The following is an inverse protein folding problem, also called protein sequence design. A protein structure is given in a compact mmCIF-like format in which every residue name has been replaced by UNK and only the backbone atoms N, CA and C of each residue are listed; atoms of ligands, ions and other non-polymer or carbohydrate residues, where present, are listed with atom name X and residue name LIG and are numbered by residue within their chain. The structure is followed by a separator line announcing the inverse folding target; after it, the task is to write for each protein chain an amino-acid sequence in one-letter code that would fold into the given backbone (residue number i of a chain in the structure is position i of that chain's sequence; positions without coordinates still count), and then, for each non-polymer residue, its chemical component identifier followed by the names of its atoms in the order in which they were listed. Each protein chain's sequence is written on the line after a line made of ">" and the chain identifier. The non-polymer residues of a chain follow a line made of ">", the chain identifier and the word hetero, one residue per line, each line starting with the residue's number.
data_IF_969472368802
#
_entry.id   IF_969472368802
#
_cell.length_a   1.000
_cell.length_b   1.000
_cell.length_c   1.000
_cell.angle_alpha   90.00
_cell.angle_beta   90.00
_cell.angle_gamma   90.00
#
_symmetry.space_group_name_H-M   'P 1'
#
loop_
_entity.id
_entity.type
_entity.pdbx_description
1 polymer ?
#
# COMPACT_ATOMS: atom_id res chain seq x y z
N UNK A 1 19.81 -2.88 8.79
CA UNK A 1 19.13 -2.77 9.42
C UNK A 1 18.30 -3.92 10.19
N UNK A 2 18.32 -3.68 11.20
CA UNK A 2 17.41 -4.87 11.93
C UNK A 2 15.85 -4.59 11.78
N UNK A 3 14.91 -5.43 11.44
CA UNK A 3 13.49 -5.75 10.93
C UNK A 3 12.83 -5.11 12.10
N UNK A 4 12.79 -5.04 12.77
CA UNK A 4 12.18 -4.63 14.26
C UNK A 4 12.65 -3.31 15.28
N UNK A 5 12.06 -3.41 15.52
CA UNK A 5 12.18 -2.03 17.18
C UNK A 5 13.46 -2.29 17.76
N UNK A 6 14.65 -1.26 18.35
CA UNK A 6 15.53 -2.00 18.64
C UNK A 6 15.26 -2.19 20.33
N UNK A 7 13.98 -1.06 20.66
CA UNK A 7 13.65 -1.37 22.01
C UNK A 7 12.05 -1.39 22.05
N UNK A 8 11.59 -1.38 23.36
CA UNK A 8 10.29 -2.24 23.98
C UNK A 8 9.39 -0.76 23.41
N UNK A 9 8.59 -0.26 22.61
CA UNK A 9 7.84 1.10 22.08
C UNK A 9 6.76 0.58 22.77
N UNK A 10 6.75 1.74 23.55
CA UNK A 10 5.15 2.73 24.75
C UNK A 10 4.84 3.50 24.22
N UNK A 11 3.75 4.61 24.28
CA UNK A 11 3.32 5.89 24.14
C UNK A 11 4.03 7.10 25.11
N UNK A 12 4.82 6.24 26.51
CA UNK A 12 5.44 7.19 27.57
C UNK A 12 6.42 7.87 26.93
N UNK A 13 6.69 9.12 28.13
CA UNK A 13 7.63 9.66 27.98
C UNK A 13 9.06 8.74 28.41
N UNK A 14 9.96 9.11 27.43
CA UNK A 14 11.88 8.26 28.06
C UNK A 14 12.37 9.46 27.76
N UNK A 15 13.50 8.79 28.73
CA UNK A 15 14.57 9.55 29.37
C UNK A 15 15.71 8.91 29.86
N UNK A 16 16.86 9.63 29.41
CA UNK A 16 18.15 9.43 30.39
C UNK A 16 19.04 10.76 30.82
N UNK A 17 19.31 11.54 31.81
CA UNK A 17 19.55 12.88 32.02
C UNK A 17 21.27 12.96 32.48
N UNK A 18 21.81 11.58 31.71
CA UNK A 18 23.39 11.51 32.11
C UNK A 18 23.90 11.56 31.24
N UNK A 19 24.46 12.61 31.47
CA UNK A 19 25.12 13.57 30.08
C UNK A 19 26.88 14.07 30.46
N UNK A 20 26.97 14.12 31.78
CA UNK A 20 27.91 14.73 32.69
C UNK A 20 29.51 14.11 31.93
N UNK A 21 29.82 15.75 31.28
CA UNK A 21 31.44 15.29 30.46
C UNK A 21 31.17 14.59 28.84
N UNK A 22 29.69 14.94 28.44
CA UNK A 22 29.68 14.85 27.51
C UNK A 22 29.95 16.16 26.68
N UNK A 23 31.01 15.72 25.45
CA UNK A 23 30.80 16.82 24.23
C UNK A 23 30.46 16.16 23.16
N UNK A 24 29.63 16.61 22.60
CA UNK A 24 28.68 15.93 21.66
C UNK A 24 28.06 17.01 20.36
N UNK A 25 28.02 16.69 19.63
CA UNK A 25 27.65 17.49 18.36
C UNK A 25 26.66 16.45 17.54
N UNK A 26 25.60 16.96 16.79
CA UNK A 26 24.52 16.03 15.73
C UNK A 26 25.37 16.15 14.58
N UNK A 27 26.14 15.01 14.28
CA UNK A 27 26.36 15.20 12.77
C UNK A 27 25.27 14.95 11.37
N UNK A 28 24.63 14.07 11.61
CA UNK A 28 23.74 13.97 10.64
C UNK A 28 22.24 13.66 11.18
N UNK A 29 21.06 13.53 10.40
CA UNK A 29 19.49 12.90 11.10
C UNK A 29 19.66 12.17 9.89
N UNK A 30 19.15 11.01 9.99
CA UNK A 30 18.30 9.78 9.33
C UNK A 30 17.07 9.63 9.53
N UNK A 31 15.81 8.94 8.15
CA UNK A 31 15.12 8.55 8.74
C UNK A 31 14.80 7.41 7.40
N UNK A 32 14.36 5.99 8.00
CA UNK A 32 14.30 4.90 7.02
C UNK A 32 12.76 4.33 7.43
N UNK A 33 11.90 4.35 6.73
CA UNK A 33 10.84 3.46 6.81
C UNK A 33 11.09 2.43 6.86
N UNK A 34 9.99 1.41 7.61
CA UNK A 34 10.33 -0.19 7.62
C UNK A 34 8.48 -0.53 7.88
N UNK A 35 8.25 -1.97 7.62
CA UNK A 35 6.91 -2.59 7.59
C UNK A 35 6.18 -1.82 8.73
N UNK A 36 6.30 -1.57 9.73
CA UNK A 36 5.76 -1.35 11.11
C UNK A 36 6.36 -0.55 11.89
N UNK A 37 6.75 0.40 11.44
CA UNK A 37 7.56 1.19 12.19
C UNK A 37 8.63 2.02 11.16
N UNK A 38 8.88 3.18 11.43
CA UNK A 38 9.41 4.37 10.97
C UNK A 38 11.29 4.71 12.22
N UNK A 39 12.03 4.65 11.72
CA UNK A 39 13.08 5.06 12.46
C UNK A 39 13.81 6.18 12.11
N UNK A 40 14.02 6.84 13.13
CA UNK A 40 14.57 8.50 13.00
C UNK A 40 16.08 8.29 13.63
N UNK A 41 17.54 8.29 13.30
CA UNK A 41 18.47 8.32 13.78
C UNK A 41 19.38 9.31 13.68
N UNK A 42 19.42 10.00 15.00
CA UNK A 42 20.53 10.99 15.21
C UNK A 42 22.02 10.54 15.51
N UNK A 43 22.94 10.85 14.32
CA UNK A 43 24.39 10.33 14.47
C UNK A 43 24.89 11.25 15.06
N UNK A 44 25.45 10.68 16.13
CA UNK A 44 26.93 11.85 16.66
C UNK A 44 28.06 11.80 16.52
N UNK A 45 28.47 12.78 16.86
CA UNK A 45 30.32 12.81 17.21
C UNK A 45 30.70 13.26 18.24
N UNK A 46 32.14 13.03 18.32
CA UNK A 46 32.82 14.06 20.01
C UNK A 46 32.85 12.68 21.23
N UNK A 47 32.92 13.23 21.70
CA UNK A 47 32.96 12.39 23.20
C UNK A 47 31.83 12.07 24.26
N UNK A 48 31.66 10.63 24.74
CA UNK A 48 30.54 10.82 26.17
C UNK A 48 29.56 10.16 25.77
N UNK A 49 28.78 9.87 26.07
CA UNK A 49 27.34 9.77 26.09
C UNK A 49 25.98 10.53 25.75
N UNK A 50 25.47 10.56 25.20
CA UNK A 50 24.35 11.65 25.22
C UNK A 50 22.80 11.32 26.49
N UNK A 51 22.80 12.37 26.98
CA UNK A 51 21.71 12.44 27.88
C UNK A 51 20.25 12.59 26.58
N UNK A 52 19.28 12.40 26.66
CA UNK A 52 17.99 12.45 26.14
C UNK A 52 16.33 12.61 26.47
N UNK A 53 15.93 13.40 26.44
CA UNK A 53 14.42 13.26 26.46
C UNK A 53 13.28 13.63 25.34
N UNK A 54 12.80 12.18 25.03
CA UNK A 54 11.52 11.62 24.05
C UNK A 54 10.02 12.08 25.02
N UNK A 55 9.77 13.36 24.69
CA UNK A 55 8.07 13.40 24.71
C UNK A 55 7.05 13.64 24.00
N UNK A 56 6.04 13.53 23.78
CA UNK A 56 4.79 14.48 23.29
C UNK A 56 5.12 15.57 23.47
N UNK A 57 4.80 16.85 22.98
CA UNK A 57 4.58 17.71 22.92
C UNK A 57 3.34 18.92 22.38
N UNK A 58 2.81 19.16 22.87
CA UNK A 58 1.23 19.44 22.35
C UNK A 58 1.71 21.28 21.94
N UNK A 59 2.31 21.98 22.00
CA UNK A 59 2.64 23.10 22.07
C UNK A 59 4.10 23.06 21.86
N UNK A 60 5.38 22.86 21.12
CA UNK A 60 6.43 22.80 20.87
C UNK A 60 7.18 24.19 20.90
N UNK A 61 7.96 24.45 21.26
CA UNK A 61 8.59 25.42 21.13
C UNK A 61 9.57 26.17 21.17
N UNK A 62 10.65 27.04 20.52
CA UNK A 62 12.13 27.08 20.29
C UNK A 62 12.49 27.33 21.62
N UNK A 63 13.69 26.68 21.94
CA UNK A 63 14.46 27.12 23.09
C UNK A 63 14.81 28.85 23.20
N UNK A 64 15.16 28.98 24.83
CA UNK A 64 15.42 30.30 24.84
C UNK A 64 13.90 31.76 24.16
N UNK A 65 13.90 31.20 23.39
CA UNK A 65 12.66 32.29 22.66
C UNK A 65 11.33 31.92 22.84
N UNK A 66 10.67 30.85 23.50
CA UNK A 66 9.37 30.70 23.58
C UNK A 66 8.74 30.66 21.66
N UNK A 67 9.16 30.97 21.07
CA UNK A 67 7.73 31.03 19.84
C UNK A 67 7.92 29.51 19.62
N UNK A 68 6.13 29.56 19.06
CA UNK A 68 5.99 27.71 18.16
C UNK A 68 7.00 27.85 17.00
N UNK A 69 7.43 26.43 17.62
CA UNK A 69 7.55 25.29 16.37
C UNK A 69 6.69 25.07 15.05
N UNK A 70 7.16 25.41 14.21
CA UNK A 70 5.99 24.93 13.18
C UNK A 70 6.29 23.17 12.66
N UNK A 71 5.47 22.30 12.41
CA UNK A 71 6.04 21.00 12.06
C UNK A 71 4.86 20.90 11.14
N UNK A 72 5.19 19.17 10.50
CA UNK A 72 4.07 19.08 9.81
C UNK A 72 3.43 17.43 10.50
N UNK A 73 1.81 17.85 10.44
CA UNK A 73 1.53 16.83 11.11
C UNK A 73 0.55 17.22 12.24
N UNK A 74 -0.39 16.32 13.24
CA UNK A 74 -0.99 17.03 14.66
C UNK A 74 -0.19 16.63 15.59
N UNK A 75 0.67 16.03 15.77
CA UNK A 75 1.35 15.59 16.86
C UNK A 75 2.68 15.46 17.21
N UNK A 76 3.25 16.58 17.92
CA UNK A 76 4.82 16.11 17.85
C UNK A 76 5.66 15.42 19.34
N UNK A 77 6.39 14.89 18.81
CA UNK A 77 6.86 14.37 19.39
C UNK A 77 8.87 14.73 19.58
N UNK A 78 8.88 15.67 20.58
CA UNK A 78 9.87 16.72 21.32
C UNK A 78 11.30 15.17 21.49
N UNK A 79 12.13 15.63 20.72
CA UNK A 79 13.02 14.82 21.34
C UNK A 79 14.54 15.98 21.83
N UNK A 80 15.15 16.30 22.83
CA UNK A 80 15.67 16.74 23.57
C UNK A 80 17.34 16.34 23.63
N UNK A 81 18.31 16.72 22.97
CA UNK A 81 19.80 15.89 23.41
C UNK A 81 20.52 17.16 23.87
N UNK A 82 21.01 16.07 25.08
CA UNK A 82 21.83 16.60 26.44
C UNK A 82 22.83 16.30 26.43
N UNK A 83 23.88 16.97 26.33
CA UNK A 83 25.49 16.75 26.70
C UNK A 83 26.28 17.44 24.90
N UNK A 84 25.57 18.33 24.77
CA UNK A 84 26.00 19.06 23.55
C UNK A 84 26.31 20.32 23.13
N UNK A 85 27.46 20.90 23.06
CA UNK A 85 28.13 22.36 23.33
C UNK A 85 28.49 23.10 22.08
N UNK A 86 28.02 22.35 20.79
CA UNK A 86 28.25 23.36 19.88
C UNK A 86 26.28 23.71 19.37
N UNK A 87 27.02 24.96 17.95
CA UNK A 87 25.69 25.26 17.40
C UNK A 87 25.17 23.98 16.29
N UNK A 88 23.95 24.17 16.58
CA UNK A 88 23.04 22.75 15.78
C UNK A 88 23.52 22.96 14.24
N UNK A 89 23.89 22.49 13.32
CA UNK A 89 23.84 22.53 11.75
C UNK A 89 23.39 21.76 11.16
N UNK A 90 22.52 21.15 11.87
CA UNK A 90 21.76 20.08 10.61
C UNK A 90 20.48 20.62 9.91
N UNK A 91 19.99 20.77 9.02
CA UNK A 91 18.68 21.14 8.59
C UNK A 91 17.55 19.94 8.81
N UNK A 92 16.25 20.85 8.46
CA UNK A 92 15.03 19.87 8.77
C UNK A 92 14.76 18.78 7.60
N UNK A 93 14.00 17.94 7.69
CA UNK A 93 13.84 16.61 6.55
C UNK A 93 12.80 16.04 6.27
N UNK A 94 11.80 15.94 5.41
CA UNK A 94 10.99 15.44 5.55
C UNK A 94 10.74 14.19 5.40
N UNK A 95 9.43 13.55 5.66
CA UNK A 95 9.01 12.19 5.82
C UNK A 95 9.25 11.15 4.69
N UNK A 96 9.24 9.65 4.76
CA UNK A 96 9.69 8.65 3.41
C UNK A 96 8.55 8.35 3.19
N UNK A 97 6.86 8.55 3.64
CA UNK A 97 5.72 7.67 3.87
C UNK A 97 5.64 7.15 4.56
N UNK A 98 6.37 7.12 5.23
CA UNK A 98 5.35 5.88 6.73
C UNK A 98 4.74 7.39 7.87
N UNK A 99 4.64 6.89 9.10
CA UNK A 99 4.10 7.72 10.59
C UNK A 99 5.15 8.77 10.43
N UNK A 100 6.24 9.30 10.28
CA UNK A 100 6.93 10.49 10.47
C UNK A 100 6.69 11.88 9.32
N UNK A 101 6.07 12.43 9.61
CA UNK A 101 5.98 13.42 8.62
C UNK A 101 7.08 14.41 8.33
N UNK A 102 7.66 14.85 9.35
CA UNK A 102 8.83 15.61 9.28
C UNK A 102 9.38 15.41 10.50
N UNK A 103 10.96 15.66 10.57
CA UNK A 103 11.77 16.24 11.70
C UNK A 103 12.85 17.43 11.52
N UNK A 104 11.68 18.72 12.06
CA UNK A 104 12.47 19.95 12.49
C UNK A 104 13.50 20.32 13.96
N UNK A 105 14.84 20.47 13.16
CA UNK A 105 15.36 20.77 14.10
C UNK A 105 15.43 22.45 14.32
N UNK A 106 14.84 22.45 16.11
CA UNK A 106 15.34 24.26 16.56
C UNK A 106 16.63 24.65 16.42
N UNK A 107 17.32 24.36 17.61
CA UNK A 107 18.90 24.96 17.86
C UNK A 107 19.37 23.69 18.72
N UNK A 108 20.51 24.53 19.18
CA UNK A 108 21.34 24.43 20.48
C UNK A 108 21.18 25.33 21.67
N UNK A 109 20.71 25.07 23.06
CA UNK A 109 20.36 26.14 24.27
C UNK A 109 21.16 25.31 25.28
N UNK A 110 22.21 25.74 26.15
CA UNK A 110 22.57 25.64 27.33
C UNK A 110 23.09 23.62 27.36
N UNK A 111 23.32 23.53 26.14
CA UNK A 111 24.02 22.06 26.31
C UNK A 111 23.10 21.12 25.54
N UNK A 112 21.87 21.66 25.29
CA UNK A 112 20.73 20.72 24.68
C UNK A 112 20.49 21.23 23.20
N UNK A 113 20.31 20.04 22.26
CA UNK A 113 19.95 20.58 21.04
C UNK A 113 18.33 19.88 20.96
N UNK A 114 17.16 20.92 20.53
CA UNK A 114 15.87 19.77 20.30
C UNK A 114 15.99 19.81 18.97
N UNK A 115 14.59 18.91 18.09
CA UNK A 115 14.34 18.16 17.58
C UNK A 115 12.41 17.91 17.83
N UNK A 116 11.89 18.23 16.49
CA UNK A 116 10.70 17.96 16.72
C UNK A 116 10.46 17.07 15.45
N UNK A 117 9.30 15.70 15.65
CA UNK A 117 9.48 14.62 14.96
C UNK A 117 7.68 14.96 14.83
N UNK A 118 6.95 15.11 13.81
CA UNK A 118 5.76 15.76 13.26
C UNK A 118 5.34 14.38 12.91
N UNK A 119 3.98 13.87 13.26
CA UNK A 119 3.52 12.97 13.54
C UNK A 119 1.60 13.07 12.97
N UNK A 120 1.07 12.20 12.82
CA UNK A 120 -0.68 12.01 12.44
C UNK A 120 -1.09 11.95 13.30
N UNK A 121 -0.19 10.98 14.62
CA UNK A 121 -1.15 10.91 15.89
C UNK A 121 -0.18 10.37 16.80
N UNK A 122 -0.65 9.73 17.86
CA UNK A 122 0.44 9.56 18.97
C UNK A 122 0.72 8.19 18.59
N UNK A 123 1.47 7.52 18.46
CA UNK A 123 1.67 6.02 18.58
C UNK A 123 3.24 6.07 19.52
N UNK A 124 3.37 4.46 19.57
CA UNK A 124 4.02 3.38 20.56
C UNK A 124 5.13 4.34 20.19
N UNK A 125 6.42 4.33 20.77
CA UNK A 125 8.00 4.50 20.25
C UNK A 125 8.50 4.12 21.30
N UNK A 126 10.07 3.80 20.96
CA UNK A 126 11.08 3.07 21.86
C UNK A 126 12.45 3.94 21.37
N UNK A 127 13.37 4.38 22.19
CA UNK A 127 14.52 5.31 22.23
C UNK A 127 15.53 4.30 22.64
N UNK A 128 16.78 4.23 21.74
CA UNK A 128 18.10 3.43 22.06
C UNK A 128 19.13 4.10 21.73
N UNK A 129 19.59 4.62 22.10
CA UNK A 129 21.50 4.54 22.37
C UNK A 129 22.29 3.48 21.47
N UNK A 130 22.54 3.50 20.80
CA UNK A 130 24.09 2.94 20.23
C UNK A 130 25.41 3.88 20.18
N UNK A 131 26.17 2.73 20.62
CA UNK A 131 27.47 3.28 20.31
C UNK A 131 28.32 2.46 19.34
N UNK A 132 29.28 3.38 18.91
CA UNK A 132 30.70 2.61 17.89
C UNK A 132 29.95 2.45 16.49
N UNK A 133 29.37 3.43 15.99
CA UNK A 133 29.84 4.93 16.41
C UNK A 133 28.78 5.25 17.18
N UNK A 134 28.66 6.25 17.73
CA UNK A 134 27.03 7.29 18.63
C UNK A 134 26.27 7.60 18.16
N UNK A 135 25.43 7.06 18.46
CA UNK A 135 23.62 7.50 17.77
C UNK A 135 22.44 7.54 18.96
N UNK A 136 21.53 8.53 18.90
CA UNK A 136 20.27 8.01 19.13
C UNK A 136 19.33 7.54 18.26
N UNK A 137 18.84 6.47 18.26
CA UNK A 137 17.99 5.84 17.83
C UNK A 137 16.46 6.23 18.68
N UNK A 138 15.42 6.55 17.36
CA UNK A 138 13.76 6.55 17.79
C UNK A 138 13.40 5.66 17.09
N UNK A 139 12.67 4.61 17.34
CA UNK A 139 11.69 3.88 16.54
C UNK A 139 10.35 3.77 16.75
N UNK A 140 9.48 4.58 16.08
CA UNK A 140 8.09 5.08 15.83
C UNK A 140 7.28 3.95 15.59
N UNK A 141 6.10 3.25 15.98
CA UNK A 141 5.44 2.61 15.45
C UNK A 141 4.55 2.62 14.32
N UNK A 142 3.93 1.75 13.76
CA UNK A 142 2.61 2.27 12.72
C UNK A 142 2.03 0.71 12.59
N UNK A 143 1.04 0.84 11.61
CA UNK A 143 0.65 -0.23 11.65
C UNK A 143 0.96 -0.58 10.24
N UNK A 144 1.10 -1.75 10.52
CA UNK A 144 1.84 -2.84 9.17
C UNK A 144 1.39 -1.90 7.81
N UNK A 145 1.94 -1.46 7.04
CA UNK A 145 1.65 -1.18 5.32
C UNK A 145 0.60 -2.36 5.23
N UNK A 146 -0.28 -3.01 4.50
CA UNK A 146 -0.60 -3.48 4.00
C UNK A 146 -0.39 -4.71 3.02
N UNK A 147 -0.21 -5.72 3.00
CA UNK A 147 0.63 -6.30 2.23
C UNK A 147 0.45 -5.98 0.98
N UNK A 148 1.50 -5.68 -0.12
CA UNK A 148 1.10 -5.86 -1.56
C UNK A 148 0.22 -7.00 -2.19
N UNK A 149 -0.68 -6.25 -3.09
CA UNK A 149 -1.47 -7.27 -3.93
C UNK A 149 -1.13 -8.39 -4.22
N UNK A 150 -1.88 -9.71 -3.76
CA UNK A 150 -1.31 -10.84 -4.61
C UNK A 150 -2.31 -11.14 -5.23
N UNK A 151 -2.31 -12.17 -6.43
CA UNK A 151 -3.33 -13.31 -7.25
C UNK A 151 -3.60 -13.72 -6.39
N UNK A 152 -5.29 -13.71 -6.56
CA UNK A 152 -6.39 -14.87 -6.48
C UNK A 152 -6.51 -16.33 -6.60
N UNK A 153 -6.31 -17.06 -5.93
CA UNK A 153 -6.03 -18.43 -6.07
C UNK A 153 -4.60 -18.81 -7.03
N UNK A 154 -4.56 -19.87 -7.74
CA UNK A 154 -3.83 -20.11 -8.25
C UNK A 154 -3.11 -20.55 -9.81
N UNK A 155 -2.67 -19.51 -10.26
CA UNK A 155 -2.56 -19.04 -11.86
C UNK A 155 -1.73 -20.37 -12.42
N UNK A 156 -2.29 -20.98 -13.45
CA UNK A 156 -1.75 -22.15 -14.15
C UNK A 156 -2.40 -21.45 -15.62
N UNK A 157 -1.69 -22.44 -17.00
CA UNK A 157 -2.11 -22.05 -17.94
C UNK A 157 -3.16 -22.92 -18.47
N UNK A 158 -4.24 -23.84 -17.50
CA UNK A 158 -5.14 -24.77 -17.57
C UNK A 158 -6.49 -24.22 -17.84
N UNK A 159 -7.12 -24.75 -18.60
CA UNK A 159 -8.44 -23.45 -18.54
C UNK A 159 -9.35 -24.11 -17.10
N UNK A 160 -9.82 -23.14 -16.69
CA UNK A 160 -10.93 -23.18 -15.59
C UNK A 160 -12.05 -22.60 -15.63
N UNK A 161 -13.07 -23.75 -15.32
CA UNK A 161 -14.43 -23.61 -15.05
C UNK A 161 -14.71 -24.31 -13.24
N UNK A 162 -16.33 -23.49 -13.34
CA UNK A 162 -17.06 -23.86 -12.66
C UNK A 162 -18.72 -23.54 -12.49
N UNK A 163 -19.32 -24.55 -12.19
CA UNK A 163 -20.61 -24.41 -12.40
C UNK A 163 -21.49 -23.43 -11.65
N UNK A 164 -22.20 -22.72 -12.07
CA UNK A 164 -22.84 -21.41 -11.86
C UNK A 164 -24.68 -22.56 -11.24
N UNK A 165 -24.46 -21.37 -9.67
CA UNK A 165 -25.75 -21.94 -8.90
C UNK A 165 -26.83 -21.28 -8.57
N UNK A 166 -28.29 -21.61 -8.74
CA UNK A 166 -29.57 -21.10 -8.71
C UNK A 166 -29.52 -19.92 -7.71
N UNK A 167 -30.55 -19.15 -7.52
CA UNK A 167 -31.08 -18.64 -8.74
C UNK A 167 -30.24 -18.43 -9.93
N UNK A 168 -30.23 -18.16 -11.07
CA UNK A 168 -29.27 -17.76 -12.09
C UNK A 168 -29.61 -16.50 -12.43
N UNK A 169 -29.44 -15.54 -11.75
CA UNK A 169 -29.83 -14.19 -11.80
C UNK A 169 -28.80 -13.12 -11.23
N UNK A 170 -27.45 -13.07 -11.74
CA UNK A 170 -26.81 -12.79 -11.82
C UNK A 170 -26.19 -11.55 -12.76
N UNK A 171 -26.34 -10.43 -12.30
CA UNK A 171 -26.33 -9.04 -13.19
C UNK A 171 -24.43 -8.92 -13.29
N UNK A 172 -24.06 -8.62 -14.40
CA UNK A 172 -22.78 -7.78 -14.61
C UNK A 172 -22.82 -6.34 -14.70
N UNK A 173 -22.68 -5.70 -13.77
CA UNK A 173 -22.56 -4.12 -13.46
C UNK A 173 -21.42 -3.16 -14.16
N UNK A 174 -20.19 -4.08 -13.95
CA UNK A 174 -18.96 -3.16 -14.41
C UNK A 174 -18.09 -4.61 -14.76
N UNK A 175 -17.22 -3.73 -15.46
CA UNK A 175 -15.77 -4.87 -15.95
C UNK A 175 -14.56 -3.65 -15.56
N UNK A 176 -13.62 -3.90 -14.62
CA UNK A 176 -12.60 -3.51 -14.11
C UNK A 176 -11.65 -3.93 -14.33
N UNK A 177 -10.23 -3.30 -14.83
CA UNK A 177 -8.86 -3.65 -15.24
C UNK A 177 -8.01 -2.77 -14.38
N UNK A 178 -6.95 -3.22 -13.62
CA UNK A 178 -5.91 -3.13 -12.68
C UNK A 178 -4.62 -3.78 -13.22
N UNK A 179 -4.00 -2.70 -12.81
CA UNK A 179 -1.97 -3.62 -12.95
C UNK A 179 -1.51 -3.78 -11.27
N UNK A 180 -1.32 -4.52 -11.22
CA UNK A 180 -0.32 -4.41 -10.03
C UNK A 180 1.02 -5.11 -10.08
N UNK A 181 1.84 -5.22 -9.08
CA UNK A 181 3.38 -5.48 -8.83
C UNK A 181 3.85 -6.71 -10.74
N UNK A 182 3.23 -7.54 -10.03
CA UNK A 182 3.79 -8.57 -10.83
C UNK A 182 2.03 -9.41 -12.13
N UNK A 183 1.26 -8.95 -11.82
CA UNK A 183 0.10 -9.59 -12.21
C UNK A 183 -0.90 -8.43 -12.85
N UNK A 184 -1.77 -8.36 -13.69
CA UNK A 184 -2.65 -8.07 -14.16
C UNK A 184 -4.24 -8.13 -13.60
N UNK A 185 -5.39 -7.46 -12.91
CA UNK A 185 -6.08 -7.82 -12.58
C UNK A 185 -7.70 -7.28 -13.24
N UNK A 186 -8.52 -8.61 -13.79
CA UNK A 186 -9.63 -8.17 -14.48
C UNK A 186 -10.81 -8.49 -13.46
N UNK A 187 -11.63 -7.03 -13.05
CA UNK A 187 -13.00 -7.62 -12.28
C UNK A 187 -14.47 -7.53 -12.80
N UNK A 188 -15.23 -8.65 -12.74
CA UNK A 188 -16.73 -8.26 -13.02
C UNK A 188 -17.12 -8.13 -11.95
N UNK A 189 -17.80 -7.09 -11.57
CA UNK A 189 -18.75 -6.54 -10.63
C UNK A 189 -20.37 -7.37 -10.56
N UNK A 190 -20.51 -7.93 -10.24
CA UNK A 190 -21.99 -8.43 -10.21
C UNK A 190 -22.92 -8.17 -8.61
N UNK A 191 -24.26 -8.42 -9.13
CA UNK A 191 -25.52 -8.02 -8.66
C UNK A 191 -26.31 -9.05 -8.67
N UNK A 192 -27.14 -9.44 -7.88
CA UNK A 192 -28.51 -9.96 -8.01
C UNK A 192 -28.23 -11.69 -7.12
N UNK A 193 -29.30 -12.19 -7.41
CA UNK A 193 -28.90 -13.56 -6.68
C UNK A 193 -28.62 -14.80 -7.26
N UNK A 194 -28.38 -15.97 -6.78
CA UNK A 194 -27.52 -16.78 -7.14
C UNK A 194 -25.92 -16.80 -6.92
N UNK A 195 -24.95 -18.03 -7.87
CA UNK A 195 -23.72 -17.83 -7.69
C UNK A 195 -23.29 -18.02 -9.41
N UNK A 196 -22.29 -17.11 -9.68
CA UNK A 196 -21.64 -17.43 -11.37
C UNK A 196 -20.57 -18.18 -11.01
N UNK A 197 -21.38 -19.04 -12.51
CA UNK A 197 -19.96 -20.01 -12.86
C UNK A 197 -19.18 -19.09 -13.85
N UNK A 198 -18.35 -19.99 -14.43
CA UNK A 198 -17.17 -19.76 -15.74
C UNK A 198 -16.95 -20.91 -16.76
N UNK A 199 -16.25 -20.69 -17.39
CA UNK A 199 -15.51 -21.27 -18.53
C UNK A 199 -14.71 -19.94 -19.06
N UNK A 200 -12.92 -20.43 -19.22
CA UNK A 200 -12.04 -20.05 -19.83
C UNK A 200 -11.25 -21.01 -20.18
N UNK A 201 -11.18 -20.48 -21.79
CA UNK A 201 -9.81 -21.14 -22.16
C UNK A 201 -9.27 -20.18 -23.05
N UNK A 202 -7.84 -20.43 -24.03
CA UNK A 202 -7.01 -19.81 -24.73
C UNK A 202 -7.67 -19.87 -26.12
N UNK A 203 -8.11 -19.04 -27.07
CA UNK A 203 -8.47 -19.06 -28.36
C UNK A 203 -7.75 -17.98 -28.82
N UNK A 204 -7.13 -18.57 -30.43
CA UNK A 204 -6.62 -17.85 -31.01
C UNK A 204 -7.36 -17.04 -32.10
N UNK A 205 -8.67 -17.74 -32.14
CA UNK A 205 -9.80 -16.96 -33.08
C UNK A 205 -11.16 -17.04 -32.49
N UNK A 206 -10.95 -16.25 -31.52
CA UNK A 206 -12.68 -16.11 -30.63
C UNK A 206 -13.59 -15.81 -31.82
N UNK A 207 -15.05 -16.20 -32.18
CA UNK A 207 -16.21 -15.72 -32.27
C UNK A 207 -17.46 -15.54 -31.46
N UNK A 208 -18.24 -14.58 -32.04
CA UNK A 208 -19.35 -14.33 -31.11
C UNK A 208 -20.33 -15.86 -30.87
N UNK A 209 -20.87 -15.85 -29.79
CA UNK A 209 -21.48 -17.37 -29.73
C UNK A 209 -22.62 -17.54 -30.35
N UNK A 210 -23.23 -15.90 -30.96
CA UNK A 210 -24.35 -16.24 -31.42
C UNK A 210 -24.11 -16.12 -33.03
N UNK A 211 -23.41 -15.63 -33.41
CA UNK A 211 -23.03 -14.90 -35.04
C UNK A 211 -22.24 -15.54 -35.64
N UNK A 212 -21.53 -16.59 -34.52
CA UNK A 212 -20.19 -16.94 -35.07
C UNK A 212 -19.06 -16.07 -36.28
N UNK A 213 -19.25 -14.34 -35.93
CA UNK A 213 -18.53 -13.95 -36.43
C UNK A 213 -17.22 -13.14 -35.76
N UNK A 214 -15.61 -13.03 -36.29
CA UNK A 214 -15.21 -13.25 -35.29
C UNK A 214 -15.19 -11.81 -34.50
N UNK A 215 -14.10 -11.91 -33.25
CA UNK A 215 -14.56 -10.82 -32.08
C UNK A 215 -12.87 -10.63 -32.12
N UNK A 216 -12.63 -9.40 -32.48
CA UNK A 216 -11.40 -8.48 -32.92
C UNK A 216 -10.80 -8.06 -31.18
N UNK A 217 -9.53 -8.50 -31.48
CA UNK A 217 -9.16 -7.72 -30.18
C UNK A 217 -7.53 -7.71 -30.45
N UNK A 218 -6.76 -6.63 -29.70
CA UNK A 218 -5.76 -6.69 -29.37
C UNK A 218 -4.53 -7.80 -28.42
N UNK A 219 -3.27 -7.85 -29.14
CA UNK A 219 -2.63 -8.55 -28.61
C UNK A 219 -2.20 -9.68 -29.23
N UNK A 220 -1.57 -10.76 -28.90
CA UNK A 220 -1.24 -11.85 -29.52
C UNK A 220 -2.26 -13.03 -29.31
N UNK A 221 -2.68 -13.39 -28.20
CA UNK A 221 -3.57 -13.98 -27.44
C UNK A 221 -4.71 -13.87 -26.81
N UNK A 222 -5.69 -14.48 -27.51
CA UNK A 222 -7.29 -14.31 -26.36
C UNK A 222 -7.06 -15.18 -25.24
N UNK A 223 -7.44 -15.28 -24.23
CA UNK A 223 -8.41 -15.78 -22.99
C UNK A 223 -9.88 -15.25 -23.46
N UNK A 224 -10.24 -16.58 -23.76
CA UNK A 224 -12.23 -16.61 -23.56
C UNK A 224 -12.29 -17.01 -22.61
N UNK A 225 -13.64 -15.84 -21.79
CA UNK A 225 -14.30 -15.96 -20.76
C UNK A 225 -15.71 -15.64 -20.80
N UNK A 226 -16.74 -16.87 -20.23
CA UNK A 226 -17.80 -17.25 -20.14
C UNK A 226 -18.32 -17.04 -19.13
N UNK A 227 -19.21 -15.93 -18.53
CA UNK A 227 -19.70 -16.21 -17.37
C UNK A 227 -21.01 -16.68 -17.09
N UNK A 228 -21.48 -17.76 -16.34
CA UNK A 228 -22.85 -18.19 -16.13
C UNK A 228 -23.55 -17.91 -15.16
N UNK A 229 -24.83 -17.86 -15.63
CA UNK A 229 -25.67 -18.04 -14.57
C UNK A 229 -26.04 -16.56 -14.77
N UNK A 230 -25.85 -15.42 -15.71
CA UNK A 230 -26.37 -14.40 -16.24
C UNK A 230 -27.21 -13.71 -16.47
N UNK A 231 -28.25 -13.17 -16.03
CA UNK A 231 -29.20 -12.60 -16.73
C UNK A 231 -28.78 -10.92 -17.17
N UNK A 232 -29.39 -10.60 -18.42
CA UNK A 232 -29.23 -8.95 -18.85
C UNK A 232 -30.09 -8.22 -18.35
N UNK A 233 -31.41 -9.15 -17.33
CA UNK A 233 -32.23 -8.09 -16.53
C UNK A 233 -32.23 -7.68 -15.12
N UNK A 234 -32.21 -6.35 -15.06
CA UNK A 234 -31.76 -4.98 -13.90
C UNK A 234 -33.51 -5.70 -13.09
N UNK A 235 -32.69 -5.46 -11.74
CA UNK A 235 -33.91 -5.67 -10.46
C UNK A 235 -35.56 -4.18 -10.82
N UNK A 236 -35.60 -3.64 -11.71
CA UNK A 236 -36.12 -2.96 -12.26
C UNK A 236 -36.99 -3.20 -13.50
N UNK A 237 -36.44 -4.45 -13.68
CA UNK A 237 -37.11 -5.20 -15.03
C UNK A 237 -36.69 -4.56 -16.36
N UNK A 238 -35.62 -3.38 -16.47
CA UNK A 238 -34.53 -3.50 -17.80
C UNK A 238 -34.00 -3.96 -17.94
N UNK A 239 -33.62 -4.09 -19.78
CA UNK A 239 -32.66 -5.08 -19.84
C UNK A 239 -31.31 -4.37 -20.38
N UNK A 240 -30.07 -4.64 -19.39
CA UNK A 240 -28.70 -4.06 -19.34
C UNK A 240 -27.94 -4.24 -20.74
N UNK A 241 -27.38 -3.90 -21.43
CA UNK A 241 -26.33 -4.57 -21.72
C UNK A 241 -24.52 -4.80 -21.25
N UNK A 242 -24.58 -5.78 -21.79
CA UNK A 242 -22.46 -6.13 -20.97
C UNK A 242 -21.87 -4.62 -21.04
N UNK A 243 -21.33 -4.57 -19.51
CA UNK A 243 -20.30 -3.36 -19.93
C UNK A 243 -19.20 -3.27 -20.41
N UNK A 244 -18.89 -2.18 -20.76
CA UNK A 244 -17.46 -2.18 -21.62
C UNK A 244 -16.52 -2.21 -20.22
N UNK A 245 -15.42 -2.89 -20.34
CA UNK A 245 -14.51 -2.29 -19.80
C UNK A 245 -14.03 -1.04 -19.78
N UNK A 246 -13.14 -0.09 -18.41
CA UNK A 246 -12.85 1.03 -18.30
C UNK A 246 -11.02 0.89 -19.12
N UNK A 247 -10.74 1.50 -19.75
CA UNK A 247 -9.70 1.63 -20.75
C UNK A 247 -8.60 2.28 -19.88
N UNK A 248 -7.64 1.00 -19.61
CA UNK A 248 -6.62 1.26 -18.53
C UNK A 248 -5.67 0.48 -19.27
N UNK A 249 -4.54 0.59 -19.37
CA UNK A 249 -3.42 0.07 -19.84
C UNK A 249 -2.50 -0.66 -18.90
N UNK A 250 -2.75 -1.97 -19.16
CA UNK A 250 -2.85 -3.32 -18.41
C UNK A 250 -0.96 -3.51 -19.31
N UNK A 251 -0.42 -4.73 -18.04
CA UNK A 251 1.46 -4.79 -18.39
C UNK A 251 1.09 -6.29 -19.84
N UNK A 252 0.68 -7.10 -19.27
CA UNK A 252 0.04 -8.04 -19.90
C UNK A 252 -0.97 -8.07 -20.43
N UNK A 253 -2.54 -7.71 -19.99
CA UNK A 253 -3.50 -7.59 -20.44
C UNK A 253 -3.48 -6.37 -21.31
N UNK A 254 -3.84 -6.15 -22.65
CA UNK A 254 -3.88 -5.25 -23.68
C UNK A 254 -5.25 -4.55 -24.20
N UNK A 255 -6.14 -5.34 -23.97
CA UNK A 255 -7.80 -5.15 -23.60
C UNK A 255 -8.92 -6.15 -23.02
N UNK A 256 -10.21 -5.78 -22.47
CA UNK A 256 -11.22 -6.79 -22.56
C UNK A 256 -12.46 -6.14 -23.27
N UNK A 257 -12.66 -7.12 -24.50
CA UNK A 257 -13.85 -6.82 -25.07
C UNK A 257 -15.20 -7.88 -25.15
N UNK A 258 -15.93 -7.10 -24.62
CA UNK A 258 -17.60 -7.99 -24.03
C UNK A 258 -17.98 -8.46 -25.70
N UNK A 259 -18.55 -9.78 -25.73
CA UNK A 259 -19.01 -10.21 -27.04
C UNK A 259 -20.58 -10.32 -26.78
N UNK A 260 -21.22 -11.16 -26.31
CA UNK A 260 -22.59 -11.43 -26.20
C UNK A 260 -23.13 -12.04 -24.93
N UNK A 261 -24.02 -11.52 -24.74
CA UNK A 261 -24.87 -12.55 -23.72
C UNK A 261 -26.50 -13.57 -24.76
N UNK A 262 -26.13 -14.92 -24.40
CA UNK A 262 -26.95 -15.80 -25.02
C UNK A 262 -27.45 -16.56 -23.70
N UNK A 263 -28.84 -17.07 -23.62
CA UNK A 263 -29.04 -18.65 -22.68
C UNK A 263 -28.44 -18.66 -21.13
N UNK A 264 -28.17 -17.64 -20.61
CA UNK A 264 -27.58 -17.25 -19.04
C UNK A 264 -26.01 -17.10 -19.12
N UNK A 265 -24.99 -17.22 -20.47
CA UNK A 265 -23.94 -17.36 -20.90
C UNK A 265 -23.73 -15.59 -21.47
N UNK A 266 -22.78 -15.25 -20.42
CA UNK A 266 -21.86 -13.60 -20.88
C UNK A 266 -20.75 -14.10 -21.22
N UNK A 267 -20.52 -14.02 -22.75
CA UNK A 267 -18.94 -13.87 -23.65
C UNK A 267 -17.99 -12.79 -23.19
N UNK A 268 -16.53 -12.46 -22.95
CA UNK A 268 -15.60 -11.95 -23.12
C UNK A 268 -14.45 -12.20 -23.77
N UNK A 269 -13.59 -11.46 -24.19
CA UNK A 269 -12.45 -11.76 -24.42
C UNK A 269 -11.12 -10.88 -24.00
N UNK A 270 -10.40 -11.18 -23.28
CA UNK A 270 -9.25 -10.55 -23.09
C UNK A 270 -8.05 -10.92 -23.56
N UNK A 271 -7.27 -9.90 -24.03
CA UNK A 271 -6.19 -9.66 -24.86
C UNK A 271 -5.08 -10.25 -24.49
N UNK A 272 -4.03 -10.23 -24.43
CA UNK A 272 -2.80 -10.82 -23.79
C UNK A 272 -1.65 -10.89 -24.37
N UNK A 273 -0.81 -10.53 -24.03
CA UNK A 273 0.78 -10.29 -24.51
C UNK A 273 1.60 -11.77 -24.71
N UNK A 274 0.42 -12.89 -24.73
CA UNK A 274 0.93 -14.16 -24.67
C UNK A 274 0.08 -15.09 -23.87
N UNK A 275 0.38 -16.17 -24.06
CA UNK A 275 -0.56 -17.19 -23.15
C UNK A 275 0.16 -17.27 -21.60
N UNK A 276 -0.29 -16.06 -20.64
CA UNK A 276 0.53 -15.79 -19.32
C UNK A 276 -0.65 -16.56 -18.23
N UNK A 277 -0.06 -17.78 -17.08
CA UNK A 277 -0.72 -17.87 -16.42
C UNK A 277 -1.86 -17.09 -15.37
N UNK A 278 -2.98 -17.21 -15.35
CA UNK A 278 -4.05 -17.16 -14.68
C UNK A 278 -4.65 -18.03 -13.75
N UNK A 279 -5.78 -16.92 -13.58
CA UNK A 279 -6.56 -17.92 -11.71
C UNK A 279 -8.01 -17.14 -12.37
N UNK A 280 -8.98 -17.39 -11.65
CA UNK A 280 -10.27 -17.38 -11.58
C UNK A 280 -10.86 -17.38 -10.27
N UNK A 281 -11.20 -16.52 -9.72
CA UNK A 281 -11.79 -16.58 -8.16
C UNK A 281 -13.40 -15.64 -7.94
N UNK A 282 -13.67 -16.41 -6.96
CA UNK A 282 -15.39 -15.81 -6.41
C UNK A 282 -15.05 -14.68 -5.48
N UNK A 283 -14.60 -13.83 -4.84
CA UNK A 283 -15.08 -12.72 -3.32
C UNK A 283 -16.77 -12.59 -3.69
N UNK A 284 -16.96 -13.00 -2.45
CA UNK A 284 -18.35 -12.67 -1.83
C UNK A 284 -18.30 -11.12 -1.34
N UNK A 285 -19.70 -10.53 -1.09
CA UNK A 285 -19.85 -9.61 -0.11
C UNK A 285 -19.17 -8.41 -0.47
N UNK A 286 -19.46 -7.87 -1.71
CA UNK A 286 -19.83 -8.05 -2.83
C UNK A 286 -19.62 -8.82 -3.78
N UNK A 287 -20.35 -9.77 -4.91
CA UNK A 287 -20.07 -10.89 -5.62
C UNK A 287 -19.74 -10.05 -6.60
N UNK A 288 -18.01 -10.53 -6.44
CA UNK A 288 -16.84 -10.47 -8.15
C UNK A 288 -16.52 -11.80 -8.67
N UNK A 289 -16.35 -11.54 -9.73
CA UNK A 289 -15.48 -12.75 -10.65
C UNK A 289 -14.18 -12.05 -10.87
N UNK A 290 -13.00 -12.44 -10.30
CA UNK A 290 -11.73 -11.97 -10.35
C UNK A 290 -10.85 -13.03 -11.41
N UNK A 291 -10.07 -12.60 -12.30
CA UNK A 291 -9.34 -12.97 -13.32
C UNK A 291 -7.70 -12.08 -13.13
N UNK A 292 -7.34 -12.96 -12.42
CA UNK A 292 -5.75 -12.85 -12.72
C UNK A 292 -4.80 -13.00 -13.71
N UNK A 293 -4.07 -12.29 -14.19
CA UNK A 293 -2.93 -12.75 -14.97
C UNK A 293 -1.28 -12.55 -14.74
N UNK A 294 -0.75 -13.50 -14.69
CA UNK A 294 0.97 -13.41 -14.75
C UNK A 294 1.62 -12.36 -15.25
N UNK A 295 2.47 -11.29 -14.86
CA UNK A 295 3.98 -10.45 -15.87
C UNK A 295 4.37 -12.16 -15.55
N UNK A 296 5.01 -11.58 -16.63
CA UNK A 296 6.29 -12.63 -17.39
C UNK A 296 7.78 -12.92 -16.55
#
# INVERSE_FOLDING_TARGET
>A
MPAHPLGQPDPLRKENWEAAGSDLDVAGVRIGSHDTFDRVVFDLSGTGEPGWVVEYDVAPTELASGFPIAYDGNVALSVNLIGFNTPLWVGGMQGTGGVVNQVVPDKNHHGTSQFIIGLDQETPFSVTPLQEPPRLVVDILHEAAPPAPQPLGTPTREPKRQDSGAPHQQLITGVRLASHENFDRVVFDLVGSGSPGWITEFDAEPTHQTSAAPIDYEGSTALQVTLTGITPIAEDGSTQPLPDAAPVEGRVITEVVNGSIFEGHAQFVIGLEGDSPYSVSLLEDPQRVVVDVLHR
#
